data_IF_332917110966
#
_entry.id   IF_332917110966
#
_cell.length_a   1.000
_cell.length_b   1.000
_cell.length_c   1.000
_cell.angle_alpha   90.00
_cell.angle_beta   90.00
_cell.angle_gamma   90.00
#
_symmetry.space_group_name_H-M   'P 1'
#
loop_
_entity.id
_entity.type
_entity.pdbx_description
1 polymer ?
#
# COMPACT_ATOMS: atom_id res chain seq x y z
N UNK A 1 5.80 -12.62 -13.76
CA UNK A 1 5.01 -12.07 -12.65
C UNK A 1 3.80 -13.24 -11.84
N UNK A 2 4.25 -13.87 -11.52
CA UNK A 2 3.46 -14.76 -10.11
C UNK A 2 1.65 -14.33 -10.09
N UNK A 3 1.19 -15.40 -9.73
CA UNK A 3 -0.19 -15.14 -9.69
C UNK A 3 -0.57 -14.39 -8.34
N UNK A 4 0.88 -15.25 -7.72
CA UNK A 4 0.77 -14.36 -6.34
C UNK A 4 1.28 -12.94 -6.16
N UNK A 5 1.91 -12.21 -6.62
CA UNK A 5 2.60 -11.03 -6.84
C UNK A 5 1.28 -10.14 -7.44
N UNK A 6 0.73 -10.90 -8.25
CA UNK A 6 -0.61 -10.14 -9.04
C UNK A 6 -1.30 -9.58 -8.07
N UNK A 7 -2.16 -10.97 -7.60
CA UNK A 7 -2.99 -10.40 -6.27
C UNK A 7 -2.60 -9.24 -5.27
N UNK A 8 -0.95 -9.95 -4.49
CA UNK A 8 -0.63 -9.02 -3.69
C UNK A 8 -0.57 -7.51 -4.03
N UNK A 9 -0.49 -7.17 -5.50
CA UNK A 9 -0.48 -5.83 -5.95
C UNK A 9 -1.78 -5.33 -5.68
N UNK A 10 -2.84 -6.03 -6.25
CA UNK A 10 -4.15 -5.94 -6.32
C UNK A 10 -4.60 -5.74 -4.70
N UNK A 11 -4.08 -6.14 -3.65
CA UNK A 11 -4.73 -5.96 -2.26
C UNK A 11 -4.25 -4.61 -2.04
N UNK A 12 -2.72 -4.15 -2.21
CA UNK A 12 -2.49 -2.94 -2.05
C UNK A 12 -3.40 -1.79 -2.59
N UNK A 13 -3.43 -1.68 -3.91
CA UNK A 13 -4.51 -0.78 -4.48
C UNK A 13 -5.84 -0.77 -3.70
N UNK A 14 -6.32 -2.00 -3.34
CA UNK A 14 -7.75 -1.70 -2.67
C UNK A 14 -7.76 -1.53 -1.34
N UNK A 15 -6.62 -1.37 -0.99
CA UNK A 15 -5.93 -0.88 0.41
C UNK A 15 -5.79 0.79 0.09
N UNK A 16 -5.38 0.74 -0.23
CA UNK A 16 -5.42 2.38 -0.45
C UNK A 16 -6.63 2.97 -1.39
N UNK A 17 -7.64 2.14 -1.52
CA UNK A 17 -8.99 2.93 -2.13
C UNK A 17 -9.96 3.01 -0.86
N UNK A 18 -9.51 1.52 0.03
CA UNK A 18 -10.57 1.97 0.84
C UNK A 18 -10.15 3.01 2.14
N UNK A 19 -8.59 3.18 2.28
CA UNK A 19 -7.84 4.79 2.93
C UNK A 19 -8.88 5.85 2.44
N UNK A 20 -8.77 5.85 1.13
CA UNK A 20 -9.23 6.68 0.99
C UNK A 20 -10.72 7.12 0.69
N UNK A 21 -11.58 6.34 0.73
CA UNK A 21 -12.79 6.17 0.98
C UNK A 21 -13.26 6.19 2.74
N UNK A 22 -12.24 6.28 3.73
CA UNK A 22 -12.44 6.69 4.81
C UNK A 22 -12.74 7.70 4.98
N UNK A 23 -11.21 8.71 4.75
CA UNK A 23 -10.92 9.96 4.70
C UNK A 23 -12.11 10.83 3.79
N UNK A 24 -12.43 10.19 3.15
CA UNK A 24 -13.86 11.14 2.02
C UNK A 24 -15.29 11.53 3.32
N UNK A 25 -15.11 10.20 3.90
CA UNK A 25 -16.09 10.19 4.20
C UNK A 25 -16.55 11.23 5.66
N UNK A 26 -15.02 11.04 7.16
CA UNK A 26 -15.06 11.46 7.80
C UNK A 26 -13.97 12.72 7.94
N UNK A 27 -13.72 13.31 8.75
CA UNK A 27 -12.72 14.19 9.32
C UNK A 27 -11.78 12.56 9.68
N UNK A 28 -10.29 13.35 10.17
CA UNK A 28 -9.28 12.14 10.39
C UNK A 28 -9.16 12.04 12.06
N UNK A 29 -10.73 11.93 12.10
CA UNK A 29 -10.58 11.25 13.52
C UNK A 29 -10.19 9.97 14.21
N UNK A 30 -10.42 9.09 15.57
CA UNK A 30 -9.90 8.33 16.04
C UNK A 30 -10.19 6.84 15.54
N UNK A 31 -11.80 6.80 14.68
CA UNK A 31 -11.95 5.87 14.24
C UNK A 31 -11.89 5.61 12.70
N UNK A 32 -11.30 6.78 12.02
CA UNK A 32 -10.71 7.22 10.69
C UNK A 32 -9.11 6.89 11.03
N UNK A 33 -8.71 6.91 12.12
CA UNK A 33 -7.15 7.09 11.81
C UNK A 33 -7.01 4.90 12.19
N UNK A 34 -7.94 4.70 12.99
CA UNK A 34 -7.83 3.22 13.15
C UNK A 34 -7.75 2.24 11.80
N UNK A 35 -8.57 2.81 11.13
CA UNK A 35 -8.84 2.16 9.71
C UNK A 35 -8.03 1.97 9.08
N UNK A 36 -6.97 3.36 9.01
CA UNK A 36 -5.82 3.61 7.92
C UNK A 36 -4.68 2.74 8.62
N UNK A 37 -4.49 2.86 10.16
CA UNK A 37 -3.64 2.33 10.24
C UNK A 37 -3.98 0.79 10.31
N UNK A 38 -4.91 -0.04 10.15
CA UNK A 38 -5.07 -1.27 9.92
C UNK A 38 -4.82 -1.31 8.20
N UNK A 39 -5.28 -0.68 7.29
CA UNK A 39 -5.21 -0.81 6.15
C UNK A 39 -3.59 -0.37 5.61
N UNK A 40 -2.65 0.21 6.59
CA UNK A 40 -1.12 0.40 6.24
C UNK A 40 -0.28 -0.62 6.77
N UNK A 41 -1.04 -1.50 7.50
CA UNK A 41 -0.86 -3.37 8.06
C UNK A 41 -1.07 -3.94 6.63
N UNK A 42 -2.07 -4.07 6.38
CA UNK A 42 -2.45 -4.79 4.89
C UNK A 42 -1.52 -4.35 3.70
N UNK A 43 -1.55 -3.07 3.69
CA UNK A 43 -0.35 -2.60 2.46
C UNK A 43 0.95 -3.33 2.82
N UNK A 44 1.45 -3.26 3.97
CA UNK A 44 2.99 -3.80 4.47
C UNK A 44 3.17 -5.15 4.44
N UNK A 45 1.92 -6.07 4.40
CA UNK A 45 2.09 -7.54 4.21
C UNK A 45 1.92 -7.60 2.96
N UNK A 46 1.46 -7.07 2.19
CA UNK A 46 1.63 -7.68 0.66
C UNK A 46 2.62 -7.48 -0.09
N UNK A 47 2.81 -5.97 0.54
CA UNK A 47 4.45 -5.75 0.10
C UNK A 47 5.44 -6.50 0.18
N UNK A 48 5.32 -7.19 1.41
CA UNK A 48 6.40 -8.07 1.79
C UNK A 48 6.75 -9.34 1.01
N UNK A 49 5.13 -9.69 0.40
CA UNK A 49 5.51 -10.70 -0.34
C UNK A 49 5.31 -10.74 -2.13
N UNK A 50 6.32 -9.79 -2.22
CA UNK A 50 6.32 -9.27 -3.47
C UNK A 50 7.94 -9.14 -3.36
N UNK A 51 8.33 -9.98 -4.61
CA UNK A 51 10.11 -10.15 -4.87
C UNK A 51 10.69 -9.37 -5.33
N UNK A 52 12.17 -9.11 -5.07
CA UNK A 52 13.10 -8.54 -5.50
C UNK A 52 12.61 -7.97 -6.98
N UNK A 53 12.62 -9.02 -8.33
CA UNK A 53 12.78 -8.70 -9.63
C UNK A 53 11.44 -7.69 -9.54
N UNK A 54 10.42 -8.07 -9.46
CA UNK A 54 9.01 -7.13 -9.34
C UNK A 54 9.13 -5.78 -8.79
N UNK A 55 9.56 -5.91 -7.47
CA UNK A 55 10.11 -4.54 -6.61
C UNK A 55 11.35 -3.68 -7.87
N UNK A 56 12.37 -4.45 -8.42
CA UNK A 56 12.90 -3.59 -9.57
C UNK A 56 12.47 -2.96 -10.77
N UNK A 57 10.97 -3.05 -10.76
CA UNK A 57 10.04 -2.56 -11.63
C UNK A 57 9.56 -1.25 -11.32
N UNK A 58 9.73 -1.21 -10.16
CA UNK A 58 9.17 0.11 -9.41
C UNK A 58 10.19 0.77 -8.50
N UNK A 59 11.49 1.15 -8.82
CA UNK A 59 12.49 1.66 -7.84
C UNK A 59 12.36 2.85 -7.06
N UNK A 60 11.15 3.47 -7.95
CA UNK A 60 10.48 4.98 -6.78
C UNK A 60 9.90 4.52 -5.69
N UNK A 61 9.68 3.38 -5.42
CA UNK A 61 8.99 3.11 -4.06
C UNK A 61 9.77 2.46 -3.17
N UNK A 62 9.93 3.00 -1.93
CA UNK A 62 10.80 2.84 -0.64
C UNK A 62 10.22 1.59 -0.31
N UNK A 63 10.11 0.24 -0.90
CA UNK A 63 9.68 -1.11 -0.45
C UNK A 63 9.73 -1.62 0.56
N UNK A 64 11.32 -1.38 1.15
CA UNK A 64 11.69 -1.48 2.98
C UNK A 64 10.99 -0.68 3.91
N UNK A 65 10.72 0.08 3.31
CA UNK A 65 10.07 1.20 4.74
C UNK A 65 8.47 1.01 4.69
N UNK A 66 8.02 0.46 3.32
CA UNK A 66 6.31 0.22 2.96
C UNK A 66 6.63 -1.04 4.09
N UNK A 67 7.43 -2.06 3.87
CA UNK A 67 6.97 -3.36 4.44
C UNK A 67 7.25 -3.15 5.58
N UNK A 68 8.32 -2.38 6.41
CA UNK A 68 8.28 -1.61 7.82
C UNK A 68 7.34 -1.29 8.30
N UNK A 69 6.27 -0.35 7.57
CA UNK A 69 5.14 -0.21 8.10
C UNK A 69 4.48 -0.76 9.13
N UNK A 70 4.59 -2.13 8.74
CA UNK A 70 3.37 -3.12 9.63
C UNK A 70 4.03 -3.47 11.16
N UNK A 71 5.23 -3.64 11.05
CA UNK A 71 6.28 -3.50 11.99
C UNK A 71 6.32 -2.27 12.96
N UNK A 72 6.21 -1.14 12.55
CA UNK A 72 5.99 -0.06 13.42
C UNK A 72 4.57 0.27 13.90
N UNK A 73 3.36 -0.09 13.25
CA UNK A 73 2.02 0.43 13.85
C UNK A 73 2.14 -0.65 14.68
N UNK A 74 2.45 -2.13 14.36
CA UNK A 74 2.57 -3.23 15.42
C UNK A 74 3.28 -2.89 16.95
N UNK A 75 4.30 -2.27 16.47
CA UNK A 75 5.12 -2.00 18.12
C UNK A 75 4.91 -0.48 18.59
N UNK A 76 4.54 0.24 17.87
CA UNK A 76 4.62 1.84 18.14
C UNK A 76 2.85 2.14 18.23
N UNK A 77 2.07 1.24 18.28
CA UNK A 77 0.76 1.54 18.08
C UNK A 77 0.01 2.61 18.89
N UNK A 78 0.41 2.90 20.06
CA UNK A 78 -0.13 3.93 21.53
C UNK A 78 0.63 5.50 21.19
N UNK A 79 1.88 5.25 20.75
CA UNK A 79 2.59 6.14 20.19
C UNK A 79 3.03 6.82 18.71
N UNK A 80 2.24 6.71 18.11
CA UNK A 80 2.20 6.84 16.90
C UNK A 80 1.62 8.61 16.58
N UNK A 81 2.41 9.17 15.94
CA UNK A 81 2.16 10.27 15.78
C UNK A 81 1.13 10.31 14.35
N UNK A 82 -0.02 10.69 14.57
CA UNK A 82 -1.03 10.58 13.71
C UNK A 82 -0.69 11.61 12.47
N UNK A 83 -0.07 12.85 12.58
CA UNK A 83 0.29 13.70 11.34
C UNK A 83 1.07 12.87 10.93
N UNK A 84 1.80 12.26 11.26
CA UNK A 84 3.19 11.61 10.28
C UNK A 84 2.45 10.12 9.30
N UNK A 85 1.25 9.94 9.58
CA UNK A 85 0.41 8.79 9.29
C UNK A 85 -0.62 9.47 8.21
N UNK A 86 -0.81 10.34 8.48
CA UNK A 86 -1.75 12.21 7.39
C UNK A 86 -0.73 11.96 6.15
N UNK A 87 0.74 12.30 6.39
CA UNK A 87 1.69 12.94 5.88
C UNK A 87 1.80 11.67 4.47
N UNK A 88 1.85 10.24 5.05
CA UNK A 88 2.23 9.09 4.10
C UNK A 88 1.11 9.05 3.38
N UNK A 89 -0.26 9.15 4.25
CA UNK A 89 -1.64 9.03 3.12
C UNK A 89 -1.69 10.24 2.15
N UNK A 90 -1.00 11.26 2.45
CA UNK A 90 -1.44 12.31 1.08
C UNK A 90 -0.09 12.27 0.41
N UNK A 91 1.22 12.04 0.92
CA UNK A 91 2.42 12.09 -0.03
C UNK A 91 2.44 10.80 -0.81
N UNK A 92 2.66 10.07 -0.09
CA UNK A 92 3.10 8.87 -0.86
C UNK A 92 2.45 7.70 -1.41
N UNK A 93 1.23 7.06 -0.85
CA UNK A 93 -0.12 6.13 -1.29
C UNK A 93 -0.15 6.71 -2.96
N UNK A 94 -0.29 7.90 -3.21
CA UNK A 94 -0.67 7.98 -4.91
C UNK A 94 0.45 7.36 -5.68
N UNK A 95 1.88 7.27 -5.08
CA UNK A 95 2.91 6.92 -6.05
C UNK A 95 2.87 5.67 -6.39
N UNK A 96 2.59 4.60 -4.67
CA UNK A 96 2.51 3.12 -4.66
C UNK A 96 1.34 2.59 -5.65
N UNK A 97 0.08 3.44 -5.35
CA UNK A 97 -1.18 3.18 -6.48
C UNK A 97 -0.68 3.42 -7.75
N UNK A 98 -0.04 4.60 -7.99
CA UNK A 98 0.31 4.40 -9.91
C UNK A 98 1.35 3.91 -10.13
N UNK A 99 1.95 3.10 -9.00
CA UNK A 99 3.37 2.08 -9.62
C UNK A 99 2.54 0.40 -9.90
N UNK A 100 1.68 0.38 -8.78
CA UNK A 100 1.39 -0.90 -8.95
C UNK A 100 -0.02 -1.34 -10.12
N UNK A 101 -0.49 0.26 -10.09
CA UNK A 101 -1.18 0.11 -11.16
C UNK A 101 -0.84 0.07 -12.78
N UNK A 102 0.69 0.87 -12.94
CA UNK A 102 1.00 0.26 -14.12
C UNK A 102 1.75 -1.12 -14.31
N UNK A 103 2.09 -1.67 -13.00
CA UNK A 103 2.91 -3.12 -13.43
C UNK A 103 1.74 -3.89 -13.82
N UNK A 104 0.00 -3.64 -13.13
CA UNK A 104 -0.38 -4.60 -13.63
C UNK A 104 -1.33 -4.34 -14.85
N UNK A 105 -0.98 -3.30 -15.35
CA UNK A 105 -1.45 -2.77 -16.91
C UNK A 105 -0.36 -3.68 -17.81
N UNK A 106 1.02 -3.43 -17.55
CA UNK A 106 2.13 -4.08 -17.92
C UNK A 106 2.02 -5.33 -18.51
N UNK A 107 1.63 -6.10 -17.65
CA UNK A 107 1.63 -7.76 -17.43
C UNK A 107 0.04 -7.77 -18.06
N UNK A 108 -0.94 -7.55 -17.97
CA UNK A 108 -2.22 -7.37 -18.70
C UNK A 108 -1.97 -7.56 -19.97
N UNK A 109 -0.88 -5.97 -20.27
CA UNK A 109 -1.08 -6.31 -21.94
C UNK A 109 0.25 -7.23 -22.39
N UNK A 110 1.34 -7.94 -22.10
CA UNK A 110 1.84 -9.04 -21.96
C UNK A 110 1.25 -10.29 -22.20
N UNK A 111 0.17 -10.65 -21.46
CA UNK A 111 -0.33 -11.45 -21.41
C UNK A 111 -1.10 -11.78 -22.66
N UNK A 112 -0.61 -13.45 -23.35
CA UNK A 112 -1.19 -14.02 -24.20
C UNK A 112 -2.58 -13.92 -24.46
N UNK A 113 -3.07 -13.48 -25.69
CA UNK A 113 -4.30 -13.39 -26.06
C UNK A 113 -5.62 -14.69 -25.73
N UNK A 114 -6.83 -15.03 -24.75
CA UNK A 114 -7.22 -15.87 -24.48
C UNK A 114 -7.62 -16.57 -25.84
#
# INVERSE_FOLDING_TARGET
>A
MSRRETLRLRDIREAIATIRSHIAESNFDRRTSDAVLFNLVVIGEAAAQIGDEMRSRAPEIPWTKIVGLRNLIAHEYFRIDLDVIETIVEEQLGELDAAAERILEEDDAAAPPP
#
